data_IF_522770146273
#
_entry.id   IF_522770146273
#
_cell.length_a   1.000
_cell.length_b   1.000
_cell.length_c   1.000
_cell.angle_alpha   90.00
_cell.angle_beta   90.00
_cell.angle_gamma   90.00
#
_symmetry.space_group_name_H-M   'P 1'
#
loop_
_entity.id
_entity.type
_entity.pdbx_description
1 polymer ?
#
# COMPACT_ATOMS: atom_id res chain seq x y z
N UNK A 1 -12.26 -4.04 -27.12
CA UNK A 1 -13.20 -2.67 -26.59
C UNK A 1 -14.48 -2.97 -25.33
N UNK A 2 -14.69 -2.02 -24.34
CA UNK A 2 -15.84 -2.44 -23.33
C UNK A 2 -16.83 -1.78 -23.57
N UNK A 3 -17.63 -2.29 -22.62
CA UNK A 3 -19.06 -1.35 -22.17
C UNK A 3 -19.56 -0.81 -23.54
N UNK A 4 -20.20 -1.82 -24.54
CA UNK A 4 -20.45 -1.78 -25.88
C UNK A 4 -19.65 -0.89 -26.99
N UNK A 5 -18.25 -0.77 -26.48
CA UNK A 5 -17.53 -0.17 -27.26
C UNK A 5 -17.20 1.25 -27.04
N UNK A 6 -17.34 1.54 -26.21
CA UNK A 6 -17.75 2.88 -25.31
C UNK A 6 -16.33 2.75 -24.83
N UNK A 7 -15.93 2.13 -23.77
CA UNK A 7 -14.53 2.46 -22.90
C UNK A 7 -13.11 1.55 -23.82
N UNK A 8 -12.30 2.08 -23.94
CA UNK A 8 -11.09 1.98 -24.27
C UNK A 8 -10.37 0.52 -23.03
N UNK A 9 -9.32 -0.28 -23.27
CA UNK A 9 -9.21 -0.99 -22.32
C UNK A 9 -8.23 -0.39 -21.23
N UNK A 10 -7.78 0.62 -21.36
CA UNK A 10 -6.89 1.29 -20.34
C UNK A 10 -8.26 1.75 -19.63
N UNK A 11 -9.44 2.21 -20.14
CA UNK A 11 -10.67 2.95 -19.42
C UNK A 11 -10.72 1.24 -18.16
N UNK A 12 -11.41 0.34 -18.52
CA UNK A 12 -11.95 -0.95 -18.20
C UNK A 12 -10.66 -1.15 -17.09
N UNK A 13 -9.48 -1.58 -17.36
CA UNK A 13 -8.63 -1.59 -16.52
C UNK A 13 -8.22 -0.46 -15.17
N UNK A 14 -8.54 0.98 -15.33
CA UNK A 14 -8.64 1.70 -14.41
C UNK A 14 -9.85 1.64 -13.56
N UNK A 15 -11.28 0.76 -14.01
CA UNK A 15 -12.38 0.58 -13.67
C UNK A 15 -11.88 -0.22 -12.64
N UNK A 16 -11.15 -1.63 -12.85
CA UNK A 16 -11.02 -2.99 -12.26
C UNK A 16 -10.23 -2.65 -11.27
N UNK A 17 -9.12 -1.98 -11.35
CA UNK A 17 -8.21 -1.89 -10.38
C UNK A 17 -8.34 -0.91 -9.42
N UNK A 18 -9.52 -0.17 -9.67
CA UNK A 18 -9.87 1.25 -8.63
C UNK A 18 -10.97 0.11 -7.35
N UNK A 19 -11.63 -0.72 -7.83
CA UNK A 19 -12.40 -1.71 -7.27
C UNK A 19 -11.47 -2.86 -6.18
N UNK A 20 -10.45 -3.23 -6.97
CA UNK A 20 -9.33 -4.20 -6.43
C UNK A 20 -8.43 -3.27 -5.14
N UNK A 21 -8.57 -2.21 -5.46
CA UNK A 21 -7.77 -1.17 -4.37
C UNK A 21 -8.47 -0.97 -3.35
N UNK A 22 -10.19 -0.59 -3.34
CA UNK A 22 -11.11 -0.60 -2.16
C UNK A 22 -11.15 -1.72 -1.50
N UNK A 23 -11.16 -3.27 -1.83
CA UNK A 23 -11.12 -4.20 -1.35
C UNK A 23 -9.58 -4.43 -0.62
N UNK A 24 -8.98 -4.24 -1.44
CA UNK A 24 -7.39 -4.45 -0.52
C UNK A 24 -7.41 -3.54 0.85
N UNK A 25 -7.97 -3.09 0.90
CA UNK A 25 -8.30 -1.91 2.19
C UNK A 25 -8.74 -2.95 3.41
N UNK A 26 -9.50 -3.82 3.35
CA UNK A 26 -10.18 -4.67 3.98
C UNK A 26 -9.26 -6.13 4.22
N UNK A 27 -8.60 -6.17 3.00
CA UNK A 27 -7.47 -7.52 3.38
C UNK A 27 -6.47 -7.68 4.47
N UNK A 28 -7.54 -9.38 5.30
CA UNK A 28 -6.97 -9.51 6.69
C UNK A 28 -5.72 -9.28 7.03
N UNK A 29 -4.43 -9.85 5.96
CA UNK A 29 -3.42 -9.44 6.04
C UNK A 29 -2.56 -8.43 6.73
N UNK A 30 -3.27 -7.20 6.18
CA UNK A 30 -3.46 -5.80 6.15
C UNK A 30 -3.33 -5.66 7.74
N UNK A 31 -4.61 -6.48 8.61
CA UNK A 31 -4.79 -5.47 9.98
C UNK A 31 -4.02 -6.37 10.58
N UNK A 32 -2.92 -7.86 10.31
CA UNK A 32 -2.40 -8.73 11.34
C UNK A 32 -0.76 -7.75 11.27
N UNK A 33 -0.48 -7.22 9.80
CA UNK A 33 0.37 -6.47 10.12
C UNK A 33 0.80 -5.36 10.95
N UNK A 34 -0.69 -4.37 11.06
CA UNK A 34 -0.49 -3.08 11.51
C UNK A 34 -0.43 -3.84 13.39
N UNK A 35 -1.11 -5.33 13.47
CA UNK A 35 -1.38 -5.62 14.84
C UNK A 35 0.69 -6.13 15.24
N UNK A 36 1.19 -6.32 14.60
CA UNK A 36 2.31 -7.02 14.49
C UNK A 36 3.67 -5.60 15.00
N UNK A 37 3.07 -4.50 14.09
CA UNK A 37 3.64 -3.57 14.34
C UNK A 37 3.76 -2.54 15.41
N UNK A 38 2.15 -2.96 16.13
CA UNK A 38 1.68 -1.84 17.14
C UNK A 38 2.95 -2.60 18.51
N UNK A 39 2.87 -0.89 18.85
CA UNK A 39 3.68 -0.98 20.25
C UNK A 39 3.31 -0.30 20.96
N UNK A 40 1.61 0.32 21.25
CA UNK A 40 0.93 0.71 22.50
C UNK A 40 -0.03 1.74 22.35
N UNK A 41 -0.94 1.94 23.63
CA UNK A 41 -1.53 3.12 23.39
C UNK A 41 -0.30 4.11 24.34
N UNK A 42 -0.39 5.58 23.56
CA UNK A 42 0.59 6.00 23.82
C UNK A 42 -0.23 7.92 23.82
N UNK A 43 0.05 8.63 24.48
CA UNK A 43 -0.51 10.50 24.21
C UNK A 43 -0.54 11.02 22.75
N UNK A 44 -1.00 11.09 21.36
CA UNK A 44 -0.32 12.05 20.71
C UNK A 44 -0.58 13.21 20.95
N UNK A 45 0.76 13.19 21.36
CA UNK A 45 1.42 15.16 20.92
C UNK A 45 0.67 15.88 20.83
N UNK A 46 0.21 15.62 19.88
CA UNK A 46 -0.22 17.04 18.90
C UNK A 46 -2.09 17.12 19.43
N UNK A 47 -2.88 15.83 19.58
CA UNK A 47 -3.72 16.19 20.20
C UNK A 47 -3.91 16.34 21.65
N UNK A 48 -3.39 15.66 22.29
CA UNK A 48 -3.39 15.49 23.96
C UNK A 48 -3.83 14.32 24.51
N UNK A 49 -4.59 13.65 23.61
CA UNK A 49 -5.51 12.19 23.55
C UNK A 49 -4.64 10.93 23.27
N UNK A 50 -5.03 10.13 23.77
CA UNK A 50 -4.72 8.55 24.01
C UNK A 50 -4.71 8.31 22.36
N UNK A 51 -3.80 7.51 21.86
CA UNK A 51 -3.54 7.02 20.01
C UNK A 51 -2.97 5.66 20.09
N UNK A 52 -3.27 4.91 19.52
CA UNK A 52 -2.40 3.19 18.78
C UNK A 52 -1.37 4.04 18.25
N UNK A 53 -0.23 3.23 18.49
CA UNK A 53 0.91 3.84 17.89
C UNK A 53 1.71 2.59 17.11
N UNK A 54 2.70 2.94 16.04
CA UNK A 54 2.98 1.82 15.57
C UNK A 54 4.37 2.08 15.12
N UNK A 55 5.34 1.27 14.59
CA UNK A 55 6.78 1.03 14.61
C UNK A 55 7.07 1.13 13.18
N UNK A 56 7.55 2.30 12.53
CA UNK A 56 7.76 2.00 10.91
C UNK A 56 9.13 1.27 10.12
N UNK A 57 8.99 -0.07 9.49
CA UNK A 57 9.89 -0.53 9.33
C UNK A 57 10.90 -0.24 8.74
N UNK A 58 10.98 0.80 8.13
CA UNK A 58 12.05 1.37 7.76
C UNK A 58 13.24 2.49 8.52
N UNK A 59 12.42 3.42 9.06
CA UNK A 59 13.22 4.35 9.94
C UNK A 59 13.05 3.76 11.62
N UNK A 60 12.22 2.80 12.05
CA UNK A 60 12.15 2.07 13.30
C UNK A 60 11.77 3.46 14.11
N UNK A 61 10.64 4.50 13.81
CA UNK A 61 10.50 5.50 14.65
C UNK A 61 8.97 5.29 15.14
N UNK A 62 8.45 5.25 15.91
CA UNK A 62 7.12 5.68 16.38
C UNK A 62 6.64 6.53 16.01
N UNK A 63 4.93 6.37 15.55
CA UNK A 63 3.94 7.28 14.69
C UNK A 63 2.91 7.05 15.18
N UNK A 64 1.88 7.43 15.59
CA UNK A 64 -0.05 7.37 15.38
C UNK A 64 -0.43 6.72 14.46
N UNK A 65 -1.36 6.46 14.64
CA UNK A 65 -2.17 5.28 13.26
C UNK A 65 -2.36 6.53 12.25
N UNK A 66 -2.84 7.34 12.12
CA UNK A 66 -2.66 8.07 10.99
C UNK A 66 -1.82 8.36 10.37
N UNK A 67 -0.31 8.54 11.23
CA UNK A 67 1.10 8.90 10.50
C UNK A 67 1.39 7.47 9.91
N UNK A 68 0.87 6.04 9.58
CA UNK A 68 1.76 4.93 8.86
C UNK A 68 0.77 4.40 8.19
N UNK A 69 1.13 3.49 7.26
CA UNK A 69 0.02 2.72 6.35
C UNK A 69 1.48 1.17 6.08
N UNK A 70 0.16 0.53 5.60
CA UNK A 70 0.81 -0.69 4.99
C UNK A 70 1.25 -0.49 3.60
N UNK A 71 2.27 -0.98 3.64
CA UNK A 71 2.55 -1.31 2.37
C UNK A 71 3.32 -2.44 1.37
N UNK A 72 3.14 -2.65 0.81
CA UNK A 72 3.79 -3.72 -0.51
C UNK A 72 4.97 -4.31 -0.58
N UNK A 73 5.49 -4.82 0.11
CA UNK A 73 7.21 -5.01 0.04
C UNK A 73 7.51 -4.86 -1.32
N UNK A 74 6.44 -5.49 -2.42
CA UNK A 74 7.24 -5.55 -4.12
C UNK A 74 5.94 -4.92 -4.07
N UNK A 75 6.36 -4.11 -5.14
CA UNK A 75 5.15 -3.14 -5.53
C UNK A 75 3.57 -4.20 -6.12
N UNK A 76 2.68 -3.77 -6.18
CA UNK A 76 1.90 -4.34 -7.22
C UNK A 76 1.94 -4.35 -8.69
N UNK A 77 2.28 -3.54 -9.30
CA UNK A 77 2.48 -3.66 -10.21
C UNK A 77 4.15 -3.02 -10.48
N UNK A 78 4.87 -3.84 -10.80
CA UNK A 78 6.83 -3.45 -11.07
C UNK A 78 6.84 -2.63 -12.28
N UNK A 79 7.31 -1.01 -11.48
CA UNK A 79 7.61 -0.25 -12.33
C UNK A 79 8.65 -0.14 -13.36
N UNK A 80 9.61 -1.40 -13.71
CA UNK A 80 10.01 -1.29 -14.79
C UNK A 80 9.69 -2.53 -16.09
N UNK A 81 8.45 -3.25 -15.33
CA UNK A 81 7.47 -3.82 -16.35
C UNK A 81 6.37 -3.31 -16.73
N UNK A 82 5.25 -2.86 -15.55
CA UNK A 82 4.41 -2.18 -16.01
C UNK A 82 2.97 -3.46 -15.92
N UNK A 83 2.35 -3.05 -16.33
CA UNK A 83 1.03 -4.82 -15.65
C UNK A 83 1.11 -5.42 -16.69
N UNK A 84 1.19 -6.79 -16.31
CA UNK A 84 1.40 -7.48 -17.03
C UNK A 84 0.26 -8.78 -17.33
N UNK A 85 -0.62 -9.06 -16.03
CA UNK A 85 -1.88 -9.71 -15.86
C UNK A 85 -2.52 -9.61 -15.00
N UNK A 86 -3.92 -9.60 -14.66
CA UNK A 86 -4.76 -9.97 -13.65
C UNK A 86 -4.25 -11.14 -12.67
N UNK A 87 -4.04 -11.60 -13.14
CA UNK A 87 -3.41 -12.91 -12.07
C UNK A 87 -2.58 -12.46 -11.24
N UNK A 88 -1.19 -11.85 -11.95
CA UNK A 88 -0.28 -11.29 -11.42
C UNK A 88 -0.17 -10.29 -10.11
N UNK A 89 -1.29 -9.17 -11.02
CA UNK A 89 -1.91 -7.78 -10.20
C UNK A 89 -2.88 -8.54 -8.79
N UNK A 90 -3.69 -9.21 -8.87
CA UNK A 90 -4.42 -9.79 -7.93
C UNK A 90 -3.44 -10.80 -6.71
N UNK A 91 -2.81 -11.39 -6.91
CA UNK A 91 -1.76 -12.11 -6.01
C UNK A 91 -0.52 -11.08 -5.66
N UNK A 92 0.47 -10.27 -6.30
CA UNK A 92 0.30 -9.26 -5.96
C UNK A 92 -0.22 -8.68 -4.75
N UNK A 93 -1.36 -7.80 -4.77
CA UNK A 93 -2.31 -6.99 -4.03
C UNK A 93 -3.02 -7.67 -2.99
N UNK A 94 -3.03 -8.53 -2.74
CA UNK A 94 -3.67 -9.99 -2.19
C UNK A 94 -2.92 -10.81 -1.82
N UNK A 95 -1.38 -10.32 -1.10
CA UNK A 95 -0.10 -10.69 -0.75
C UNK A 95 -0.52 -11.26 0.75
N UNK A 96 0.61 -11.92 0.81
CA UNK A 96 0.63 -12.60 2.43
C UNK A 96 1.11 -11.66 3.56
N UNK A 97 0.97 -12.02 5.01
CA UNK A 97 1.75 -10.90 5.42
C UNK A 97 3.48 -10.66 5.83
N UNK A 98 3.84 -11.70 5.32
CA UNK A 98 5.79 -11.67 4.92
C UNK A 98 5.92 -10.76 4.04
N UNK A 99 4.74 -10.35 2.95
CA UNK A 99 5.11 -9.49 1.79
C UNK A 99 4.21 -7.93 1.56
N UNK A 100 4.25 -7.78 3.17
CA UNK A 100 3.83 -6.53 3.54
C UNK A 100 4.30 -5.71 4.53
N UNK A 101 4.44 -4.76 5.13
CA UNK A 101 5.33 -3.65 5.62
C UNK A 101 4.43 -2.54 6.77
N UNK A 102 4.85 -1.90 7.37
CA UNK A 102 4.00 -1.02 8.19
C UNK A 102 5.14 0.36 7.97
N UNK A 103 5.04 1.28 6.81
CA UNK A 103 5.82 2.96 7.35
C UNK A 103 5.27 3.57 7.34
N UNK A 104 6.09 4.80 8.26
CA UNK A 104 5.29 6.05 8.12
C UNK A 104 5.32 6.63 7.11
N UNK A 105 4.64 7.52 6.43
CA UNK A 105 4.00 8.18 5.29
C UNK A 105 5.29 8.77 4.89
N UNK A 106 6.39 9.38 5.48
CA UNK A 106 7.34 10.01 4.63
C UNK A 106 8.31 9.19 3.84
N UNK A 107 8.48 7.90 4.94
CA UNK A 107 9.08 6.96 4.45
C UNK A 107 8.88 6.22 3.14
N UNK A 108 7.30 6.13 3.28
CA UNK A 108 6.32 5.62 1.90
C UNK A 108 6.75 6.66 0.63
N UNK A 109 6.86 7.96 1.16
CA UNK A 109 6.88 9.02 0.04
C UNK A 109 8.07 8.97 -0.67
N UNK A 110 9.25 8.33 0.18
CA UNK A 110 10.85 8.12 -0.30
C UNK A 110 10.51 7.02 -1.67
N UNK A 111 10.17 5.40 -0.73
CA UNK A 111 9.99 4.74 -1.54
C UNK A 111 8.90 4.99 -3.09
N UNK A 112 8.14 5.58 -3.17
CA UNK A 112 7.45 5.60 -4.22
C UNK A 112 8.17 6.43 -5.04
N UNK A 113 8.79 7.34 -4.63
CA UNK A 113 9.71 8.80 -5.79
C UNK A 113 10.26 7.39 -6.10
N UNK A 114 11.43 6.72 -5.37
CA UNK A 114 12.22 5.67 -6.33
C UNK A 114 11.74 4.92 -7.30
N UNK A 115 10.43 4.52 -7.16
CA UNK A 115 9.63 3.86 -7.82
C UNK A 115 9.22 4.70 -9.01
N UNK A 116 8.84 5.69 -9.20
CA UNK A 116 9.13 6.72 -9.99
C UNK A 116 10.18 6.76 -10.78
N UNK A 117 11.20 7.10 -10.43
CA UNK A 117 12.36 7.09 -11.06
C UNK A 117 12.81 5.50 -12.19
N UNK A 118 12.53 4.57 -11.76
CA UNK A 118 12.39 2.88 -11.88
C UNK A 118 11.80 3.17 -13.21
N UNK A 119 10.95 3.70 -13.27
CA UNK A 119 9.58 3.83 -14.22
C UNK A 119 10.22 4.38 -15.71
N UNK A 120 11.04 5.72 -14.95
CA UNK A 120 11.71 6.56 -15.97
C UNK A 120 12.36 6.08 -16.81
N UNK A 121 13.45 5.37 -16.45
CA UNK A 121 14.29 4.50 -17.20
C UNK A 121 13.71 3.51 -17.95
N UNK A 122 12.54 2.93 -18.12
CA UNK A 122 12.36 2.11 -19.15
C UNK A 122 12.65 2.65 -20.72
#
# INVERSE_FOLDING_TARGET
MHNGGEWTDARFRSFITSALRAASRRWPPKYKALKEAFVGRQTNEKTGKMAMHYKCCACEKIFVAADVQVDHIEPVVDPTTGFVSWDVYIARMFCEIDKLQVMCKPCHKVKTAEEKLDRKKK
#
